data_IF_540484770046
#
_entry.id   IF_540484770046
#
_cell.length_a   1.000
_cell.length_b   1.000
_cell.length_c   1.000
_cell.angle_alpha   90.00
_cell.angle_beta   90.00
_cell.angle_gamma   90.00
#
_symmetry.space_group_name_H-M   'P 1'
#
loop_
_entity.id
_entity.type
_entity.pdbx_description
1 polymer ?
#
# COMPACT_ATOMS: atom_id res chain seq x y z
N UNK A 1 -11.83 -5.08 -25.56
CA UNK A 1 -12.72 -5.64 -24.04
C UNK A 1 -11.77 -5.41 -22.87
N UNK A 2 -12.15 -5.86 -21.68
CA UNK A 2 -11.37 -5.16 -20.21
C UNK A 2 -11.84 -5.52 -19.30
N UNK A 3 -11.19 -6.40 -18.01
CA UNK A 3 -12.06 -6.98 -16.95
C UNK A 3 -11.95 -5.72 -15.82
N UNK A 4 -13.33 -6.00 -15.23
CA UNK A 4 -12.86 -4.94 -14.05
C UNK A 4 -11.46 -5.00 -12.93
N UNK A 5 -11.00 -6.33 -13.23
CA UNK A 5 -9.56 -6.07 -12.24
C UNK A 5 -8.49 -5.26 -12.96
N UNK A 6 -8.82 -5.46 -14.31
CA UNK A 6 -7.46 -4.27 -15.23
C UNK A 6 -8.04 -2.82 -15.07
N UNK A 7 -9.24 -2.66 -14.75
CA UNK A 7 -9.59 -1.45 -14.52
C UNK A 7 -9.04 -0.81 -13.01
N UNK A 8 -9.18 -1.69 -11.91
CA UNK A 8 -8.61 -1.42 -10.64
C UNK A 8 -9.90 -0.91 -10.15
N UNK A 9 -10.97 -1.53 -10.10
CA UNK A 9 -12.17 -1.57 -9.32
C UNK A 9 -11.79 -1.67 -8.02
N UNK A 10 -11.06 -2.67 -7.73
CA UNK A 10 -11.02 -3.01 -6.49
C UNK A 10 -9.79 -2.35 -5.58
N UNK A 11 -8.68 -1.39 -6.00
CA UNK A 11 -7.99 -0.47 -5.44
C UNK A 11 -9.11 0.41 -5.40
N UNK A 12 -9.40 1.11 -6.35
CA UNK A 12 -10.37 2.36 -6.25
C UNK A 12 -11.65 2.39 -4.67
N UNK A 13 -12.22 1.52 -4.77
CA UNK A 13 -13.01 0.85 -3.43
C UNK A 13 -12.40 1.33 -2.45
N UNK A 14 -10.87 0.44 -2.23
CA UNK A 14 -10.33 0.71 -1.20
C UNK A 14 -9.58 2.60 -0.78
N UNK A 15 -9.68 2.89 -1.87
CA UNK A 15 -9.31 4.64 -1.73
C UNK A 15 -10.59 5.57 -1.35
N UNK A 16 -11.72 4.97 -2.13
CA UNK A 16 -12.94 5.76 -1.81
C UNK A 16 -13.28 5.68 -0.50
N UNK A 17 -13.02 4.25 0.45
CA UNK A 17 -13.15 4.48 1.47
C UNK A 17 -12.15 4.72 2.81
N UNK A 18 -11.07 5.45 2.18
CA UNK A 18 -9.95 5.93 3.24
C UNK A 18 -10.16 7.56 2.79
N UNK A 19 -11.00 8.62 3.73
CA UNK A 19 -10.77 9.79 4.30
C UNK A 19 -9.49 10.48 3.54
N UNK A 20 -9.57 11.36 2.83
CA UNK A 20 -8.63 12.21 2.86
C UNK A 20 -7.99 12.96 3.78
N UNK A 21 -6.89 13.32 4.63
CA UNK A 21 -6.29 13.81 5.50
C UNK A 21 -6.04 15.11 5.05
N UNK A 22 -6.13 16.39 5.44
CA UNK A 22 -5.34 17.42 5.83
C UNK A 22 -4.44 17.70 6.68
N UNK A 23 -3.06 18.08 6.42
CA UNK A 23 -2.27 18.30 7.48
C UNK A 23 -1.63 19.53 6.85
N UNK A 24 -1.27 20.43 7.65
CA UNK A 24 -0.75 22.03 7.73
C UNK A 24 0.53 21.79 7.45
N UNK A 25 0.97 21.79 6.14
CA UNK A 25 2.44 22.44 6.11
C UNK A 25 3.04 23.49 6.45
N UNK A 26 4.57 23.52 7.04
CA UNK A 26 5.08 24.80 7.47
C UNK A 26 6.30 24.80 6.09
N UNK A 27 6.21 23.93 5.26
CA UNK A 27 7.33 23.93 4.22
C UNK A 27 6.29 24.12 2.67
N UNK A 28 6.96 25.01 2.47
CA UNK A 28 6.55 25.64 0.75
C UNK A 28 6.74 24.80 -0.43
N UNK A 29 7.37 23.42 0.01
CA UNK A 29 7.29 22.46 -0.70
C UNK A 29 7.34 20.79 0.24
N UNK A 30 6.06 20.40 -0.46
CA UNK A 30 6.30 18.81 0.32
C UNK A 30 6.33 17.94 -1.14
N UNK A 31 7.01 17.34 -1.09
CA UNK A 31 7.16 16.21 -2.84
C UNK A 31 5.99 15.41 -1.89
N UNK A 32 5.81 14.63 -2.81
CA UNK A 32 5.13 13.39 -2.61
C UNK A 32 5.41 12.09 -2.14
N UNK A 33 5.18 12.07 -1.25
CA UNK A 33 5.85 10.74 -0.35
C UNK A 33 5.23 9.49 0.15
N UNK A 34 5.51 8.22 -0.19
CA UNK A 34 5.07 7.14 0.16
C UNK A 34 6.03 6.10 1.07
N UNK A 35 5.54 5.63 2.23
CA UNK A 35 6.27 4.54 2.83
C UNK A 35 6.30 3.29 2.48
N UNK A 36 5.02 2.96 1.55
CA UNK A 36 5.11 1.75 0.93
C UNK A 36 4.21 1.84 -0.74
N UNK A 37 4.92 0.95 -1.30
CA UNK A 37 4.54 -0.03 -2.48
C UNK A 37 4.54 -1.11 -3.20
N UNK A 38 3.35 -1.49 -3.86
CA UNK A 38 3.72 -2.68 -3.91
C UNK A 38 3.56 -3.12 -5.87
N UNK A 39 4.01 -3.85 -6.14
CA UNK A 39 4.47 -4.14 -7.76
C UNK A 39 3.31 -4.88 -8.46
N UNK A 40 2.36 -5.28 -8.19
CA UNK A 40 1.01 -5.58 -8.18
C UNK A 40 -0.18 -4.86 -7.92
N UNK A 41 -1.41 -4.59 -9.33
CA UNK A 41 -2.07 -4.12 -8.54
C UNK A 41 -3.76 -5.66 -7.95
N UNK A 42 -3.25 -6.65 -7.76
CA UNK A 42 -3.70 -7.84 -7.47
C UNK A 42 -3.20 -7.62 -5.87
N UNK A 43 -2.14 -6.59 -5.75
CA UNK A 43 -1.91 -6.99 -4.17
C UNK A 43 -2.59 -5.72 -3.44
N UNK A 44 -3.06 -6.07 -1.96
CA UNK A 44 -3.86 -4.79 -1.52
C UNK A 44 -3.37 -4.88 -0.17
N UNK A 45 -2.52 -3.66 -0.10
CA UNK A 45 -1.83 -3.51 1.20
C UNK A 45 -3.09 -2.85 2.42
N UNK A 46 -3.23 -3.72 3.78
CA UNK A 46 -4.62 -3.42 4.13
C UNK A 46 -4.02 -2.69 5.01
N UNK A 47 -2.96 -3.27 5.91
CA UNK A 47 -2.54 -2.48 7.09
C UNK A 47 -0.74 -2.45 7.75
N UNK A 48 -0.56 -1.54 8.25
CA UNK A 48 0.48 -1.53 8.62
C UNK A 48 0.61 -0.80 10.22
N UNK A 49 1.05 -2.12 11.24
CA UNK A 49 0.67 -1.51 12.64
C UNK A 49 2.11 -1.85 13.34
N UNK A 50 1.88 -0.37 14.23
CA UNK A 50 3.37 -0.36 14.78
C UNK A 50 3.17 -1.10 15.81
N UNK A 51 4.42 -1.84 16.32
CA UNK A 51 5.15 -2.78 17.32
C UNK A 51 6.02 -2.36 18.13
N UNK A 52 6.47 -2.86 18.81
CA UNK A 52 7.30 -2.06 20.57
C UNK A 52 8.65 -2.52 19.06
N UNK A 53 8.70 -3.35 18.62
CA UNK A 53 10.56 -4.26 17.80
C UNK A 53 10.12 -4.17 16.30
N UNK A 54 8.90 -3.86 16.15
CA UNK A 54 8.82 -4.38 14.41
C UNK A 54 7.49 -3.67 13.68
N UNK A 55 7.93 -3.18 12.67
CA UNK A 55 6.71 -3.00 11.87
C UNK A 55 5.82 -4.21 11.39
N UNK A 56 4.22 -4.53 11.59
CA UNK A 56 3.65 -5.46 11.04
C UNK A 56 2.61 -4.66 9.97
N UNK A 57 3.21 -5.40 8.83
CA UNK A 57 2.76 -5.21 7.32
C UNK A 57 1.32 -6.26 6.93
N UNK A 58 0.47 -6.20 6.34
CA UNK A 58 -0.71 -7.00 6.06
C UNK A 58 -0.97 -6.45 4.37
N UNK A 59 -0.96 -7.98 3.77
CA UNK A 59 -1.01 -8.40 2.71
C UNK A 59 -2.17 -9.12 1.91
N UNK A 60 -2.91 -8.90 0.93
CA UNK A 60 -3.89 -9.73 0.38
C UNK A 60 -3.63 -9.81 -0.93
N UNK A 61 -3.84 -11.30 -1.72
CA UNK A 61 -4.20 -10.97 -3.18
C UNK A 61 -5.79 -11.15 -3.14
N UNK A 62 -5.95 -10.06 -3.98
CA UNK A 62 -7.63 -9.50 -4.28
C UNK A 62 -8.26 -9.83 -5.86
N UNK A 63 -7.90 -10.45 -6.43
CA UNK A 63 -8.04 -11.41 -7.95
C UNK A 63 -8.33 -13.03 -8.17
N UNK A 64 -8.06 -13.36 -6.70
CA UNK A 64 -8.44 -14.94 -6.50
C UNK A 64 -7.86 -15.84 -7.22
N UNK A 65 -6.36 -15.41 -7.87
CA UNK A 65 -4.90 -15.59 -8.38
C UNK A 65 -4.00 -16.04 -7.61
N UNK A 66 -2.78 -16.25 -7.73
CA UNK A 66 -1.61 -16.78 -7.34
C UNK A 66 -0.89 -15.37 -8.27
N UNK A 67 0.22 -14.41 -7.05
CA UNK A 67 0.74 -13.80 -7.83
C UNK A 67 2.19 -13.91 -7.10
N UNK A 68 3.17 -13.37 -7.96
CA UNK A 68 4.62 -13.19 -7.11
C UNK A 68 5.05 -11.54 -7.49
N UNK A 69 5.29 -11.04 -6.26
CA UNK A 69 5.11 -9.33 -6.39
C UNK A 69 6.54 -8.77 -5.17
N UNK A 70 6.65 -7.87 -5.49
CA UNK A 70 7.45 -6.93 -4.78
C UNK A 70 6.45 -5.84 -3.90
N UNK A 71 7.08 -5.73 -2.51
CA UNK A 71 6.92 -5.12 -1.22
C UNK A 71 8.11 -3.98 -1.33
N UNK A 72 7.83 -2.94 -1.65
CA UNK A 72 8.82 -1.85 -1.78
C UNK A 72 8.26 -0.57 -0.17
N UNK A 73 9.47 -0.18 0.24
CA UNK A 73 9.59 0.62 1.69
C UNK A 73 10.48 1.76 1.35
N UNK A 74 10.49 2.89 2.03
CA UNK A 74 10.76 4.06 1.75
C UNK A 74 11.84 4.15 3.47
N UNK A 75 11.17 3.05 4.67
CA UNK A 75 11.44 3.29 5.76
C UNK A 75 12.84 2.18 5.56
N UNK A 76 13.69 2.45 6.87
CA UNK A 76 15.12 1.32 7.14
C UNK A 76 14.38 0.44 7.19
N UNK A 77 15.01 -0.37 6.97
CA UNK A 77 15.02 -1.64 7.18
C UNK A 77 16.37 -2.33 7.47
N UNK A 78 16.39 -3.30 8.96
CA UNK A 78 17.20 -4.00 9.35
C UNK A 78 17.03 -5.62 9.18
N UNK A 79 16.11 -5.78 8.94
CA UNK A 79 15.46 -7.10 8.37
C UNK A 79 14.10 -7.21 8.16
N UNK A 80 13.45 -8.33 7.38
CA UNK A 80 12.57 -8.73 7.08
C UNK A 80 11.86 -10.44 6.81
N UNK A 81 10.87 -10.76 7.60
CA UNK A 81 10.51 -12.00 8.15
C UNK A 81 8.76 -12.03 7.44
N UNK A 82 8.81 -13.55 7.13
CA UNK A 82 7.13 -13.77 6.54
C UNK A 82 6.17 -14.99 7.74
#
# INVERSE_FOLDING_TARGET
AGSFQEAGVIQQAYNLNFPLHVVLSSCAQCPAWSAFSVSSPAIVLETAEDRPEALVVRLYEAHGSTVSAWLQTSLPIKEATL
#
